data_IF_917780105598
#
_entry.id   IF_917780105598
#
_cell.length_a   1.000
_cell.length_b   1.000
_cell.length_c   1.000
_cell.angle_alpha   90.00
_cell.angle_beta   90.00
_cell.angle_gamma   90.00
#
_symmetry.space_group_name_H-M   'P 1'
#
loop_
_entity.id
_entity.type
_entity.pdbx_description
1 polymer ?
#
# COMPACT_ATOMS: atom_id res chain seq x y z
N UNK A 1 13.75 9.17 -5.77
CA UNK A 1 13.07 8.01 -4.51
C UNK A 1 13.37 6.57 -4.68
N UNK A 2 14.04 6.03 -4.27
CA UNK A 2 14.51 4.69 -4.42
C UNK A 2 13.29 3.46 -3.65
N UNK A 3 13.06 2.59 -4.72
CA UNK A 3 12.21 1.37 -4.26
C UNK A 3 13.14 0.23 -3.82
N UNK A 4 12.87 -0.20 -2.39
CA UNK A 4 12.96 -1.45 -2.19
C UNK A 4 12.03 -2.02 -1.91
N UNK A 5 12.18 -3.67 -2.18
CA UNK A 5 12.01 -4.73 -2.16
C UNK A 5 12.57 -5.97 -1.53
N UNK A 6 11.50 -6.19 -0.83
CA UNK A 6 12.30 -7.48 -0.20
C UNK A 6 13.81 -7.29 0.87
N UNK A 7 14.27 -5.96 0.90
CA UNK A 7 15.47 -4.87 1.05
C UNK A 7 16.60 -5.01 0.53
N UNK A 8 15.72 -5.81 -0.81
CA UNK A 8 16.74 -5.22 -2.14
C UNK A 8 16.18 -3.92 -3.08
N UNK A 9 17.06 -3.38 -2.89
CA UNK A 9 17.38 -2.11 -3.92
C UNK A 9 16.40 -2.69 -5.36
N UNK A 10 15.69 -1.78 -6.10
CA UNK A 10 15.55 -2.01 -7.74
C UNK A 10 16.11 -0.83 -8.33
N UNK A 11 16.56 -1.37 -9.13
CA UNK A 11 17.42 -0.60 -10.14
C UNK A 11 16.71 0.38 -11.22
N UNK A 12 15.60 0.19 -11.47
CA UNK A 12 14.34 0.73 -12.37
C UNK A 12 13.02 -0.10 -11.36
N UNK A 13 12.00 1.10 -11.42
CA UNK A 13 10.82 0.54 -11.13
C UNK A 13 10.21 -0.71 -11.43
N UNK A 14 8.93 -1.50 -11.00
CA UNK A 14 8.37 -2.72 -12.02
C UNK A 14 7.60 -1.33 -12.89
N UNK A 15 7.16 -1.84 -14.09
CA UNK A 15 6.59 -1.23 -14.67
C UNK A 15 4.75 -1.19 -14.91
N UNK A 16 4.66 -2.36 -13.82
CA UNK A 16 3.08 -2.39 -13.70
C UNK A 16 3.47 -3.69 -12.27
N UNK A 17 2.02 -3.46 -11.77
CA UNK A 17 1.91 -4.40 -10.81
C UNK A 17 2.02 -6.18 -11.58
N UNK A 18 1.69 -6.20 -12.14
CA UNK A 18 1.46 -7.56 -12.52
C UNK A 18 2.93 -8.31 -12.87
N UNK A 19 4.38 -6.83 -13.61
CA UNK A 19 5.63 -7.68 -13.12
C UNK A 19 6.19 -7.88 -11.60
N UNK A 20 5.24 -6.62 -10.95
CA UNK A 20 5.96 -6.99 -9.35
C UNK A 20 5.69 -8.02 -8.55
N UNK A 21 4.51 -8.79 -9.11
CA UNK A 21 4.01 -10.21 -8.27
C UNK A 21 4.69 -11.21 -9.38
N UNK A 22 5.26 -11.16 -10.54
CA UNK A 22 6.08 -11.66 -11.13
C UNK A 22 6.86 -12.12 -10.68
N UNK A 23 8.02 -11.39 -10.27
CA UNK A 23 9.07 -10.99 -9.58
C UNK A 23 9.49 -11.43 -8.35
N UNK A 24 8.09 -11.01 -7.41
CA UNK A 24 8.12 -10.84 -6.46
C UNK A 24 6.99 -11.73 -5.90
N UNK A 25 6.36 -12.88 -5.47
CA UNK A 25 4.97 -13.41 -5.54
C UNK A 25 4.38 -13.60 -4.45
N UNK A 26 5.44 -13.33 -2.80
CA UNK A 26 4.59 -12.59 -1.81
C UNK A 26 3.93 -11.71 -1.66
N UNK A 27 3.89 -10.44 -2.41
CA UNK A 27 2.98 -9.71 -2.66
C UNK A 27 1.97 -10.07 -3.33
N UNK A 28 1.81 -11.11 -4.36
CA UNK A 28 0.46 -11.43 -4.90
C UNK A 28 -0.47 -12.36 -3.66
N UNK A 29 0.26 -12.72 -3.09
CA UNK A 29 -0.69 -13.10 -1.65
C UNK A 29 -1.10 -12.42 -0.55
N UNK A 30 -0.23 -11.00 -0.38
CA UNK A 30 -0.80 -10.62 0.49
C UNK A 30 -1.95 -9.37 -0.18
N UNK A 31 -1.54 -9.19 -1.70
CA UNK A 31 -2.65 -8.63 -2.46
C UNK A 31 -3.89 -9.53 -2.17
N UNK A 32 -3.94 -10.85 -2.69
CA UNK A 32 -4.95 -11.97 -2.12
C UNK A 32 -6.13 -11.41 -0.38
N UNK A 33 -5.17 -11.70 -0.20
CA UNK A 33 -5.81 -11.53 1.10
C UNK A 33 -6.53 -10.17 1.46
N UNK A 34 -5.83 -8.56 0.98
CA UNK A 34 -6.19 -7.57 1.33
C UNK A 34 -8.18 -7.07 0.49
N UNK A 35 -8.06 -8.39 -0.69
CA UNK A 35 -9.02 -7.84 -1.50
C UNK A 35 -10.06 -9.21 -1.02
N UNK A 36 -9.79 -10.15 -0.35
CA UNK A 36 -11.09 -10.89 0.67
C UNK A 36 -11.46 -10.16 1.82
N UNK A 37 -10.89 -9.20 2.20
CA UNK A 37 -11.29 -8.75 3.64
C UNK A 37 -12.48 -7.53 2.89
N UNK A 38 -13.40 -8.10 4.26
CA UNK A 38 -14.96 -7.49 4.32
C UNK A 38 -14.14 -5.84 4.45
N UNK A 39 -15.32 -4.86 3.85
CA UNK A 39 -15.94 -3.86 3.75
C UNK A 39 -15.90 -3.22 5.10
N UNK A 40 -14.95 -2.52 6.02
CA UNK A 40 -15.42 -1.76 7.35
C UNK A 40 -16.39 -0.32 7.33
N UNK A 41 -17.08 -0.04 7.79
CA UNK A 41 -17.46 1.16 8.36
C UNK A 41 -17.04 1.63 9.47
N UNK A 42 -16.29 2.93 9.07
CA UNK A 42 -15.35 3.82 9.74
C UNK A 42 -16.33 5.06 10.24
N UNK A 43 -16.65 5.10 11.52
CA UNK A 43 -17.21 6.32 12.31
C UNK A 43 -16.37 7.35 12.25
N UNK A 44 -16.70 8.57 12.61
CA UNK A 44 -16.12 10.12 12.53
C UNK A 44 -14.58 10.04 13.45
N UNK A 45 -15.16 9.56 14.60
CA UNK A 45 -14.30 9.78 15.81
C UNK A 45 -12.91 9.30 15.54
N UNK A 46 -12.13 9.86 15.41
CA UNK A 46 -10.29 10.11 15.11
C UNK A 46 -9.93 9.71 13.45
N UNK A 47 -11.06 10.07 12.91
CA UNK A 47 -10.88 10.00 11.27
C UNK A 47 -10.49 11.35 10.80
N UNK A 48 -9.29 11.36 9.92
CA UNK A 48 -8.99 12.47 8.88
C UNK A 48 -8.94 11.88 7.56
N UNK A 49 -10.18 12.26 7.13
CA UNK A 49 -10.57 11.67 5.48
C UNK A 49 -10.02 12.72 4.96
N UNK A 50 -9.51 11.66 3.88
CA UNK A 50 -8.25 12.43 2.72
C UNK A 50 -9.17 12.15 1.44
N UNK A 51 -9.47 12.85 0.36
CA UNK A 51 -9.91 13.34 -0.73
C UNK A 51 -9.01 13.24 -2.13
N UNK A 52 -9.67 13.10 -2.85
CA UNK A 52 -8.51 12.75 -4.41
C UNK A 52 -8.40 14.12 -4.45
N UNK A 53 -6.80 13.60 -4.51
CA UNK A 53 -5.47 15.18 -4.83
C UNK A 53 -5.50 15.71 -3.24
N UNK A 54 -5.67 15.42 -1.78
CA UNK A 54 -5.29 15.77 -0.87
C UNK A 54 -3.92 14.98 -0.35
N UNK A 55 -3.14 15.45 0.56
CA UNK A 55 -2.39 14.83 1.41
C UNK A 55 -2.58 15.23 2.79
N UNK A 56 -2.27 13.95 3.52
CA UNK A 56 -2.55 13.95 4.82
C UNK A 56 -1.39 13.22 5.65
N UNK A 57 -0.54 13.47 6.43
CA UNK A 57 0.18 13.21 7.35
C UNK A 57 0.62 13.59 9.08
N UNK A 58 0.25 12.37 9.61
CA UNK A 58 -0.07 12.33 11.12
C UNK A 58 1.05 11.44 11.78
N UNK A 59 1.30 11.37 13.41
CA UNK A 59 2.39 10.43 13.69
C UNK A 59 1.48 9.70 14.89
N UNK A 60 1.99 8.65 15.20
CA UNK A 60 1.31 8.12 16.75
C UNK A 60 0.66 8.60 18.06
N UNK A 61 1.80 10.02 17.85
CA UNK A 61 1.47 10.81 19.06
C UNK A 61 0.70 12.06 19.10
N UNK A 62 0.24 12.39 17.73
CA UNK A 62 -1.29 12.99 17.25
C UNK A 62 -2.58 12.34 18.25
#
# INVERSE_FOLDING_TARGET
MVLVVNGVLQEEPPADSRSLYLAHPVYRETAAQLHSMPAKLVGPVGLLYVQQREMAATLPQD
#
